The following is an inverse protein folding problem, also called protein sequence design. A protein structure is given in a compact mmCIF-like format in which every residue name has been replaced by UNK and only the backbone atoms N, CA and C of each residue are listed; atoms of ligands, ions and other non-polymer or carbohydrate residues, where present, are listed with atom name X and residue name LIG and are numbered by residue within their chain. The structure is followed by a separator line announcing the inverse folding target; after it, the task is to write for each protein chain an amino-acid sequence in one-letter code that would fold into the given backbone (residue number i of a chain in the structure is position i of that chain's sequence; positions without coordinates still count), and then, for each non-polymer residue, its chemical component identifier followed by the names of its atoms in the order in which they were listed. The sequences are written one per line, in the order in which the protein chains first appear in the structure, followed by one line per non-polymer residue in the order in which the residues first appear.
data_IF_240029815040
#
_entry.id   IF_240029815040
#
_cell.length_a   1.000
_cell.length_b   1.000
_cell.length_c   1.000
_cell.angle_alpha   90.00
_cell.angle_beta   90.00
_cell.angle_gamma   90.00
#
_symmetry.space_group_name_H-M   'P 1'
#
loop_
_entity.id
_entity.type
_entity.pdbx_description
1 polymer ?
#
# COMPACT_ATOMS: atom_id res chain seq x y z
N UNK A 1 11.39 -24.49 10.46
CA UNK A 1 10.96 -24.04 9.00
C UNK A 1 9.71 -22.95 8.31
N UNK A 2 10.79 -22.53 7.69
CA UNK A 2 9.60 -21.09 7.47
C UNK A 2 8.55 -21.49 6.45
N UNK A 3 6.76 -20.79 7.40
CA UNK A 3 5.87 -21.82 6.71
C UNK A 3 5.70 -20.91 5.20
N UNK A 4 4.92 -21.58 4.10
CA UNK A 4 4.55 -21.08 3.09
C UNK A 4 3.41 -19.90 3.28
N UNK A 5 4.70 -19.52 1.83
CA UNK A 5 3.75 -17.85 1.92
C UNK A 5 1.92 -17.73 1.74
N UNK A 6 1.30 -18.59 1.11
CA UNK A 6 0.01 -19.13 1.18
C UNK A 6 -0.90 -19.38 2.40
N UNK A 7 0.09 -20.25 3.40
CA UNK A 7 -0.21 -20.43 4.70
C UNK A 7 -0.13 -19.18 5.27
N UNK A 8 0.93 -18.34 5.65
CA UNK A 8 1.33 -17.40 6.24
C UNK A 8 0.20 -16.16 6.19
N UNK A 9 -0.41 -16.17 4.75
CA UNK A 9 -1.31 -15.22 4.42
C UNK A 9 -2.73 -15.88 4.95
N UNK A 10 -3.15 -16.85 4.95
CA UNK A 10 -4.30 -17.31 5.72
C UNK A 10 -3.90 -17.66 7.02
N UNK A 11 -3.27 -17.54 8.10
CA UNK A 11 -2.85 -17.41 9.65
C UNK A 11 -3.65 -15.84 9.57
N UNK A 12 -2.48 -14.69 8.96
CA UNK A 12 -2.67 -13.46 8.88
C UNK A 12 -4.43 -12.95 9.10
N UNK A 13 -4.76 -13.32 7.58
CA UNK A 13 -6.28 -13.35 8.21
C UNK A 13 -7.26 -13.79 8.91
N UNK A 14 -7.04 -15.34 9.32
CA UNK A 14 -7.83 -15.79 10.33
C UNK A 14 -7.64 -14.71 11.88
N UNK A 15 -6.52 -14.87 12.06
CA UNK A 15 -5.71 -13.20 13.05
C UNK A 15 -6.41 -12.54 13.24
N UNK A 16 -6.73 -11.59 12.00
CA UNK A 16 -7.03 -10.20 11.53
C UNK A 16 -8.76 -10.13 11.95
N UNK A 17 -9.53 -11.10 11.35
CA UNK A 17 -11.03 -11.44 11.56
C UNK A 17 -11.74 -11.79 13.10
N UNK A 18 -10.75 -12.92 13.42
CA UNK A 18 -10.80 -12.85 15.21
C UNK A 18 -10.40 -11.74 16.09
N UNK A 19 -9.38 -10.92 15.76
CA UNK A 19 -9.01 -9.45 16.34
C UNK A 19 -10.28 -8.39 16.33
N UNK A 20 -11.01 -8.69 14.85
CA UNK A 20 -11.97 -7.39 14.80
C UNK A 20 -13.37 -7.88 15.54
N UNK A 21 -13.56 -9.36 15.51
CA UNK A 21 -14.57 -9.68 16.34
C UNK A 21 -14.76 -9.46 17.78
N UNK A 22 -13.25 -9.39 18.10
CA UNK A 22 -13.00 -9.44 19.49
C UNK A 22 -13.14 -7.95 19.83
N UNK A 23 -13.46 -6.63 18.98
CA UNK A 23 -12.90 -5.13 18.85
C UNK A 23 -14.99 -4.75 19.32
N UNK A 24 -14.78 -5.04 20.55
CA UNK A 24 -16.21 -4.14 20.89
C UNK A 24 -16.47 -2.62 20.44
N UNK A 25 -15.81 -1.66 20.67
CA UNK A 25 -15.87 -0.38 19.80
C UNK A 25 -14.54 -0.12 19.13
N UNK A 26 -14.92 -0.45 17.56
CA UNK A 26 -13.65 0.02 16.73
C UNK A 26 -13.84 1.06 16.66
N UNK A 27 -14.44 2.37 17.00
CA UNK A 27 -13.56 3.83 16.81
C UNK A 27 -12.28 4.13 17.77
N UNK A 28 -12.52 2.86 19.28
CA UNK A 28 -11.78 3.31 20.24
C UNK A 28 -10.31 2.76 19.85
N UNK A 29 -10.96 1.30 19.14
CA UNK A 29 -9.55 0.98 19.06
C UNK A 29 -8.03 1.84 18.11
N UNK A 30 -8.57 2.53 17.34
CA UNK A 30 -8.00 3.66 16.23
C UNK A 30 -7.62 4.58 16.63
N UNK A 31 -8.65 4.92 17.83
CA UNK A 31 -8.04 6.68 18.46
C UNK A 31 -7.02 7.11 18.51
N UNK A 32 -6.10 5.91 19.56
CA UNK A 32 -4.58 6.87 19.72
C UNK A 32 -4.19 6.87 18.37
N UNK A 33 -4.07 6.02 17.25
CA UNK A 33 -3.10 5.89 15.78
C UNK A 33 -3.70 7.37 15.64
N UNK A 34 -5.14 7.53 15.00
CA UNK A 34 -5.79 8.90 14.82
C UNK A 34 -4.92 10.53 15.14
N UNK A 35 -4.90 10.34 16.88
CA UNK A 35 -4.32 11.29 17.31
C UNK A 35 -2.63 11.25 17.68
N UNK A 36 -1.99 9.95 17.68
CA UNK A 36 -0.66 10.57 17.56
C UNK A 36 -0.27 10.90 15.73
N UNK A 37 -1.47 10.87 15.00
CA UNK A 37 -0.98 11.59 13.59
C UNK A 37 -1.59 12.83 13.61
N UNK A 38 -2.47 13.32 13.90
CA UNK A 38 -2.79 15.28 14.18
C UNK A 38 -1.73 15.32 15.11
N UNK A 39 -1.78 14.86 16.46
CA UNK A 39 -0.33 15.67 17.03
C UNK A 39 1.03 15.79 16.27
N UNK A 40 1.56 14.78 15.54
CA UNK A 40 2.65 14.81 14.85
C UNK A 40 2.12 16.08 13.67
N UNK A 41 1.41 16.54 12.94
CA UNK A 41 1.65 17.84 12.20
C UNK A 41 1.07 18.86 12.98
N UNK A 42 0.33 18.68 14.29
CA UNK A 42 0.65 19.72 15.56
C UNK A 42 1.98 20.19 15.57
N UNK A 43 2.61 19.30 16.13
CA UNK A 43 3.99 19.54 16.66
C UNK A 43 4.97 20.32 15.34
N UNK A 44 5.03 19.48 13.90
CA UNK A 44 5.53 19.54 12.37
C UNK A 44 4.94 21.45 13.01
N UNK A 45 4.03 21.58 12.83
CA UNK A 45 3.11 22.84 12.83
C UNK A 45 3.52 24.19 14.07
N UNK A 46 4.67 23.78 14.50
CA UNK A 46 4.86 24.86 15.95
C UNK A 46 3.52 24.80 16.82
N UNK A 47 2.51 24.28 16.75
CA UNK A 47 1.34 24.65 17.56
C UNK A 47 0.66 25.37 17.01
N UNK A 48 0.31 25.60 15.53
CA UNK A 48 -0.24 26.43 14.68
C UNK A 48 -1.56 25.12 14.31
N UNK A 49 -3.16 25.26 14.53
CA UNK A 49 -3.80 23.90 13.90
C UNK A 49 -4.25 24.03 12.47
N UNK A 50 -4.06 25.71 12.10
CA UNK A 50 -4.19 25.78 10.46
C UNK A 50 -2.87 25.66 9.43
N UNK A 51 -2.24 25.75 9.98
CA UNK A 51 -0.81 25.17 9.51
C UNK A 51 -0.69 23.82 9.36
N UNK A 52 -0.70 22.90 10.72
CA UNK A 52 -0.99 21.79 10.63
C UNK A 52 -2.14 20.97 9.80
N UNK A 53 -3.48 21.71 9.42
CA UNK A 53 -4.26 20.86 8.56
C UNK A 53 -3.41 21.37 7.27
N UNK A 54 -2.72 22.07 6.68
CA UNK A 54 -2.58 22.22 5.14
C UNK A 54 -1.05 21.20 5.51
N UNK A 55 -0.28 21.18 6.63
CA UNK A 55 0.76 19.91 6.41
C UNK A 55 0.13 18.72 6.12
N UNK A 56 -0.85 18.23 6.96
CA UNK A 56 -1.61 16.97 6.56
C UNK A 56 -2.46 16.85 5.31
N UNK A 57 -3.09 17.89 4.69
CA UNK A 57 -3.40 17.77 3.35
C UNK A 57 -2.56 17.69 2.18
N UNK A 58 -1.51 18.17 2.40
CA UNK A 58 -0.01 17.55 1.96
C UNK A 58 0.72 16.63 1.87
N UNK A 59 0.40 15.93 3.12
CA UNK A 59 1.00 14.48 3.51
C UNK A 59 0.39 13.32 2.51
N UNK A 60 -0.98 13.75 2.81
CA UNK A 60 -2.17 12.45 1.96
C UNK A 60 -2.00 13.00 0.51
N UNK A 61 -1.86 14.20 -0.23
CA UNK A 61 -0.97 14.64 -1.57
C UNK A 61 -0.11 13.81 -2.37
N UNK A 62 1.05 14.14 -1.32
CA UNK A 62 2.44 13.57 -1.55
C UNK A 62 2.28 12.06 -1.79
N UNK A 63 1.62 11.29 -0.58
CA UNK A 63 1.16 9.92 -0.67
C UNK A 63 0.63 9.28 -2.16
N UNK A 64 -0.79 10.16 -2.46
CA UNK A 64 -1.40 10.42 -3.58
C UNK A 64 -0.73 10.27 -5.20
N UNK A 65 0.17 11.12 -5.11
CA UNK A 65 0.73 11.12 -6.17
C UNK A 65 2.11 10.04 -6.34
N UNK A 66 2.74 9.84 -5.08
CA UNK A 66 3.76 8.52 -5.11
C UNK A 66 2.22 7.49 -5.99
N UNK A 67 1.50 7.19 -5.24
CA UNK A 67 0.94 5.65 -5.25
C UNK A 67 0.45 5.82 -7.28
N UNK A 68 0.00 7.01 -7.13
CA UNK A 68 -0.25 7.11 -8.65
C UNK A 68 1.13 6.91 -9.87
N UNK A 69 2.16 7.51 -9.40
CA UNK A 69 3.66 7.17 -10.33
C UNK A 69 4.04 5.84 -9.68
N UNK A 70 4.01 5.24 -8.65
CA UNK A 70 3.49 3.98 -8.73
C UNK A 70 2.74 2.68 -9.95
N UNK A 71 1.92 3.11 -9.49
CA UNK A 71 0.88 2.44 -10.62
C UNK A 71 1.37 2.72 -11.86
N UNK A 72 1.92 3.35 -12.87
CA UNK A 72 2.02 4.17 -14.07
C UNK A 72 3.65 2.85 -14.30
N UNK A 73 4.11 2.91 -13.34
CA UNK A 73 5.44 2.07 -13.58
C UNK A 73 5.15 0.43 -13.33
N UNK A 74 4.39 0.37 -13.19
CA UNK A 74 3.51 -1.00 -12.69
C UNK A 74 3.41 -1.84 -14.17
N UNK A 75 2.79 -0.91 -14.66
CA UNK A 75 1.77 -1.19 -16.11
C UNK A 75 3.17 -0.84 -16.84
N UNK A 76 3.63 -0.04 -17.20
CA UNK A 76 5.48 0.10 -18.41
C UNK A 76 5.52 -0.94 -17.62
N UNK A 77 6.04 -1.77 -16.71
CA UNK A 77 6.53 -2.90 -16.62
C UNK A 77 6.33 -3.90 -17.03
N UNK A 78 4.67 -4.23 -16.96
CA UNK A 78 4.19 -5.46 -17.00
C UNK A 78 4.05 -4.96 -18.83
N UNK A 79 3.73 -4.03 -19.65
CA UNK A 79 3.70 -4.09 -20.97
C UNK A 79 5.17 -4.22 -21.16
N UNK A 80 6.34 -3.96 -20.94
CA UNK A 80 7.33 -4.10 -21.56
C UNK A 80 7.54 -5.68 -21.25
N UNK A 81 7.44 -6.52 -20.18
CA UNK A 81 7.38 -7.95 -20.40
C UNK A 81 6.58 -8.66 -21.28
N UNK A 82 5.25 -8.31 -21.11
CA UNK A 82 4.57 -8.65 -21.87
C UNK A 82 4.78 -8.37 -23.71
N UNK A 83 5.84 -7.96 -24.28
CA UNK A 83 6.10 -7.31 -25.69
C UNK A 83 7.48 -7.84 -25.49
N UNK A 84 8.16 -8.59 -24.19
CA UNK A 84 9.70 -9.45 -24.39
C UNK A 84 8.96 -11.02 -24.20
N UNK A 85 7.67 -11.23 -23.99
CA UNK A 85 7.05 -12.88 -24.54
C UNK A 85 7.06 -12.91 -25.66
N UNK A 86 6.46 -11.99 -26.04
CA UNK A 86 5.78 -12.07 -27.51
C UNK A 86 7.09 -11.86 -28.61
N UNK A 87 8.15 -11.18 -28.20
CA UNK A 87 9.22 -11.25 -28.76
C UNK A 87 10.03 -12.63 -28.99
N UNK A 88 10.17 -13.25 -27.48
CA UNK A 88 10.73 -14.57 -27.58
C UNK A 88 9.62 -15.19 -28.28
N UNK A 89 7.99 -15.60 -28.04
CA UNK A 89 7.21 -16.53 -28.93
C UNK A 89 8.06 -16.81 -29.84
N UNK A 90 7.79 -15.21 -30.65
CA UNK A 90 8.45 -15.18 -32.37
C UNK A 90 9.43 -15.77 -32.70
N UNK A 91 10.72 -15.90 -31.92
CA UNK A 91 12.29 -16.33 -32.66
C UNK A 91 12.05 -17.63 -32.15
N UNK A 92 10.95 -18.22 -31.10
CA UNK A 92 11.26 -19.75 -30.73
C UNK A 92 10.37 -20.39 -31.69
N UNK A 93 9.08 -19.77 -31.98
CA UNK A 93 8.30 -20.31 -32.91
C UNK A 93 8.99 -20.13 -34.66
N UNK A 94 9.73 -19.73 -34.75
CA UNK A 94 10.47 -19.71 -35.75
C UNK A 94 11.17 -20.73 -36.44
N UNK A 95 11.78 -21.30 -35.33
CA UNK A 95 12.73 -22.71 -35.25
C UNK A 95 11.72 -23.97 -35.84
N UNK A 96 10.40 -23.94 -35.65
CA UNK A 96 9.80 -25.17 -35.69
C UNK A 96 9.11 -25.60 -37.07
N UNK A 97 9.88 -25.03 -38.26
CA UNK A 97 9.32 -24.68 -39.85
C UNK A 97 10.87 -25.47 -40.51
#
# INVERSE_FOLDING_TARGET
MPRATSEARLVASIAAHTSWANTENRSARTAPARRALDEKFLAEAGGDPARAEHLRKAHFQRLALKSAQSRRRAREATAAAQAAEAELDQLTGGDAA
#
